data_IF_603856455265
#
_entry.id   IF_603856455265
#
_cell.length_a   1.000
_cell.length_b   1.000
_cell.length_c   1.000
_cell.angle_alpha   90.00
_cell.angle_beta   90.00
_cell.angle_gamma   90.00
#
_symmetry.space_group_name_H-M   'P 1'
#
loop_
_entity.id
_entity.type
_entity.pdbx_description
1 polymer ?
#
# COMPACT_ATOMS: atom_id res chain seq x y z
N UNK A 1 -2.96 -13.35 15.59
CA UNK A 1 -3.40 -14.31 15.20
C UNK A 1 -4.45 -13.09 13.83
N UNK A 2 -4.36 -13.21 12.42
CA UNK A 2 -5.00 -12.39 11.65
C UNK A 2 -6.31 -13.51 11.42
N UNK A 3 -7.40 -13.09 11.43
CA UNK A 3 -8.79 -13.09 10.96
C UNK A 3 -8.60 -13.06 9.54
N UNK A 4 -9.44 -14.46 9.22
CA UNK A 4 -9.53 -14.40 7.74
C UNK A 4 -10.73 -14.20 7.34
N UNK A 5 -11.04 -13.19 7.18
CA UNK A 5 -11.84 -12.67 7.21
C UNK A 5 -11.74 -11.42 6.02
N UNK A 6 -11.95 -11.17 4.98
CA UNK A 6 -11.55 -9.73 4.02
C UNK A 6 -12.23 -8.86 4.82
N UNK A 7 -11.47 -7.39 4.49
CA UNK A 7 -11.20 -5.94 4.66
C UNK A 7 -10.97 -6.28 6.27
N UNK A 8 -10.46 -7.38 7.36
CA UNK A 8 -10.10 -6.67 8.62
C UNK A 8 -8.98 -5.93 8.46
N UNK A 9 -7.42 -6.52 7.69
CA UNK A 9 -6.05 -5.40 7.37
C UNK A 9 -6.06 -5.45 6.47
N UNK A 10 -5.30 -4.77 5.95
CA UNK A 10 -4.57 -4.23 4.63
C UNK A 10 -3.21 -4.67 4.85
N UNK A 11 -2.02 -4.50 4.44
CA UNK A 11 -0.87 -4.59 4.50
C UNK A 11 -0.19 -4.38 2.88
N UNK A 12 0.35 -2.69 3.13
CA UNK A 12 1.01 -1.95 2.94
C UNK A 12 2.46 -1.81 2.80
N UNK A 13 4.20 -2.34 1.90
CA UNK A 13 4.79 -2.54 1.50
C UNK A 13 5.21 -1.66 0.43
N UNK A 14 6.39 -1.44 0.37
CA UNK A 14 7.15 -0.10 -0.41
C UNK A 14 8.52 -1.11 -0.82
N UNK A 15 8.66 -1.15 -1.98
CA UNK A 15 9.73 -2.37 -2.33
C UNK A 15 10.85 -1.13 -3.35
N UNK A 16 12.45 -0.90 -3.34
CA UNK A 16 13.12 -0.14 -4.32
C UNK A 16 13.90 -1.38 -5.04
N UNK A 17 13.96 -0.95 -6.85
CA UNK A 17 14.62 -2.00 -7.30
C UNK A 17 14.90 -1.02 -8.29
N UNK A 18 15.76 -1.52 -9.10
CA UNK A 18 16.21 -0.74 -10.54
C UNK A 18 15.85 -1.81 -12.07
N UNK A 19 15.54 -0.78 -13.07
CA UNK A 19 15.44 -1.77 -14.01
C UNK A 19 16.79 -2.38 -14.78
N UNK A 20 16.96 -3.54 -15.69
CA UNK A 20 18.12 -3.79 -16.17
C UNK A 20 19.21 -2.74 -16.84
N UNK A 21 18.80 -1.34 -17.01
CA UNK A 21 19.91 0.02 -16.80
C UNK A 21 19.82 1.17 -16.07
N UNK A 22 19.80 0.12 -14.48
CA UNK A 22 20.10 0.95 -13.82
C UNK A 22 19.26 1.94 -13.24
N UNK A 23 18.19 2.40 -13.93
CA UNK A 23 17.08 3.11 -13.24
C UNK A 23 15.79 3.00 -12.17
N UNK A 24 16.13 3.64 -11.36
CA UNK A 24 15.44 3.06 -10.21
C UNK A 24 14.03 3.27 -10.48
N UNK A 25 12.95 2.21 -9.59
CA UNK A 25 11.92 2.68 -9.55
C UNK A 25 11.22 1.88 -8.26
N UNK A 26 10.43 2.05 -7.54
CA UNK A 26 9.26 1.82 -6.77
C UNK A 26 7.85 1.05 -6.49
N UNK A 27 7.77 0.32 -6.07
CA UNK A 27 6.15 -0.71 -6.12
C UNK A 27 5.58 -0.38 -4.17
N UNK A 28 4.56 -0.02 -4.73
CA UNK A 28 3.94 0.18 -3.75
C UNK A 28 2.84 -0.71 -3.45
N UNK A 29 3.09 -1.85 -2.59
CA UNK A 29 2.14 -3.55 -2.68
C UNK A 29 1.08 -3.30 -1.74
N UNK A 30 -0.21 -3.88 -2.02
CA UNK A 30 -1.27 -3.49 -1.13
C UNK A 30 -1.68 -5.00 -0.84
N UNK A 31 -1.70 -5.51 0.04
CA UNK A 31 -2.28 -7.38 0.44
C UNK A 31 -3.37 -7.12 1.57
N UNK A 32 -4.37 -7.57 1.31
CA UNK A 32 -5.47 -7.96 2.13
C UNK A 32 -5.11 -9.35 2.95
N UNK A 33 -4.29 -9.18 4.38
CA UNK A 33 -3.96 -10.49 5.10
C UNK A 33 -5.13 -11.50 5.56
N UNK A 34 -6.37 -11.40 5.17
CA UNK A 34 -7.47 -12.39 5.41
C UNK A 34 -7.53 -13.30 4.34
N UNK A 35 -7.52 -12.96 3.28
CA UNK A 35 -7.53 -13.77 1.58
C UNK A 35 -6.27 -13.70 1.24
N UNK A 36 -5.31 -13.35 1.55
CA UNK A 36 -3.95 -13.01 0.89
C UNK A 36 -4.27 -12.66 -0.42
N UNK A 37 -4.97 -11.98 -1.28
CA UNK A 37 -5.07 -10.97 -2.08
C UNK A 37 -4.55 -10.28 -2.15
N UNK A 38 -4.02 -10.01 -3.55
CA UNK A 38 -2.89 -8.83 -3.90
C UNK A 38 -3.96 -7.82 -4.24
N UNK A 39 -4.53 -6.97 -3.59
CA UNK A 39 -5.54 -5.71 -3.97
C UNK A 39 -4.98 -4.25 -4.89
N UNK A 40 -3.69 -4.71 -5.27
CA UNK A 40 -3.00 -3.57 -6.27
C UNK A 40 -0.97 -3.12 -5.56
N UNK A 41 -0.98 -3.32 -7.28
CA UNK A 41 0.65 -3.14 -7.20
C UNK A 41 0.94 -1.73 -8.00
N UNK A 42 1.15 -0.79 -7.32
CA UNK A 42 1.48 0.69 -8.28
C UNK A 42 2.75 0.54 -8.30
N UNK A 43 2.97 0.81 -9.53
CA UNK A 43 4.69 1.18 -10.00
C UNK A 43 5.04 2.44 -10.41
N UNK A 44 5.67 3.24 -9.95
CA UNK A 44 6.60 4.61 -10.63
C UNK A 44 7.45 4.40 -9.93
N UNK A 45 8.53 5.51 -10.74
CA UNK A 45 9.63 6.18 -10.03
C UNK A 45 10.19 6.62 -8.88
N UNK A 46 8.52 7.38 -8.57
CA UNK A 46 8.57 8.16 -7.04
C UNK A 46 6.67 7.99 -6.66
N UNK A 47 6.82 7.40 -5.45
CA UNK A 47 5.35 7.10 -4.94
C UNK A 47 5.35 8.14 -3.61
N UNK A 48 4.94 9.67 -3.72
CA UNK A 48 4.26 10.32 -2.34
C UNK A 48 2.87 10.40 -2.05
N UNK A 49 3.12 10.50 -1.13
CA UNK A 49 1.63 10.38 -0.09
C UNK A 49 0.52 10.43 -0.93
N UNK A 50 0.49 11.83 -1.75
CA UNK A 50 -0.83 11.59 -2.86
C UNK A 50 -1.01 11.02 -3.68
N UNK A 51 -0.18 10.39 -4.17
CA UNK A 51 -0.61 9.06 -5.26
C UNK A 51 -0.60 7.64 -4.38
N UNK A 52 -0.08 7.38 -2.72
CA UNK A 52 -0.53 6.64 -1.91
C UNK A 52 -2.22 6.21 -1.64
N UNK A 53 -2.52 7.71 -1.46
CA UNK A 53 -3.60 8.34 -0.68
C UNK A 53 -5.03 7.73 -2.11
N UNK A 54 -4.54 7.77 -3.37
CA UNK A 54 -5.42 7.75 -5.08
C UNK A 54 -5.32 6.25 -5.19
N UNK A 55 -4.49 5.49 -4.73
CA UNK A 55 -4.48 4.11 -4.45
C UNK A 55 -5.99 3.40 -3.55
N UNK A 56 -5.74 4.33 -2.23
CA UNK A 56 -6.40 3.55 -1.47
C UNK A 56 -7.62 4.03 -1.73
N UNK A 57 -8.11 5.25 -2.28
CA UNK A 57 -9.34 5.55 -2.55
C UNK A 57 -10.53 5.11 -3.21
N UNK A 58 -9.23 4.32 -4.53
CA UNK A 58 -9.71 3.71 -5.91
C UNK A 58 -10.21 2.60 -4.90
N UNK A 59 -9.67 1.77 -4.29
CA UNK A 59 -9.73 0.57 -3.62
C UNK A 59 -10.91 0.93 -2.49
N UNK A 60 -11.07 1.83 -1.90
CA UNK A 60 -12.00 1.81 -1.17
C UNK A 60 -13.43 1.81 -1.64
N UNK A 61 -13.53 2.79 -3.36
CA UNK A 61 -14.31 2.84 -3.97
C UNK A 61 -15.22 1.04 -4.62
N UNK A 62 -13.90 0.71 -4.72
CA UNK A 62 -14.39 -0.96 -5.02
C UNK A 62 -14.81 -1.77 -4.05
N UNK A 63 -14.01 -2.07 -2.98
CA UNK A 63 -14.67 -3.06 -1.88
C UNK A 63 -14.63 -2.51 -0.51
N UNK A 64 -14.88 -0.90 -0.47
CA UNK A 64 -14.68 -0.66 0.86
C UNK A 64 -13.35 -0.19 1.84
N UNK A 65 -13.32 0.21 2.67
CA UNK A 65 -12.41 0.55 3.85
C UNK A 65 -11.73 -0.85 4.75
N UNK A 66 -10.62 -1.33 4.87
CA UNK A 66 -10.34 -2.33 5.75
C UNK A 66 -10.57 -1.51 7.30
N UNK A 67 -10.61 -2.36 8.00
CA UNK A 67 -10.77 -1.49 9.18
C UNK A 67 -9.65 -1.63 10.05
N UNK A 68 -8.41 -1.77 9.81
CA UNK A 68 -7.01 -1.50 9.73
C UNK A 68 -5.99 -1.47 8.80
N UNK A 69 -5.14 -0.76 8.46
CA UNK A 69 -4.25 -0.47 7.57
C UNK A 69 -2.63 -0.59 8.44
N UNK A 70 -2.38 -2.12 8.09
CA UNK A 70 -0.73 -2.26 8.58
C UNK A 70 0.39 -1.56 7.38
N UNK A 71 1.06 -0.81 7.96
CA UNK A 71 1.97 0.19 6.89
C UNK A 71 3.39 -0.68 7.33
N UNK A 72 4.72 -1.40 6.75
CA UNK A 72 5.86 -1.50 7.39
C UNK A 72 7.00 -0.23 7.35
N UNK A 73 7.19 -0.34 8.32
CA UNK A 73 8.68 1.53 8.48
C UNK A 73 9.43 1.62 7.98
N UNK A 74 9.01 1.72 6.71
CA UNK A 74 9.83 2.65 5.66
C UNK A 74 10.23 3.84 5.75
N UNK A 75 11.25 4.67 6.00
CA UNK A 75 11.27 5.78 5.81
C UNK A 75 9.83 7.02 5.37
N UNK A 76 10.19 6.05 3.95
CA UNK A 76 8.78 6.45 3.10
C UNK A 76 7.71 6.69 3.33
N UNK A 77 7.30 5.96 4.52
CA UNK A 77 5.95 6.11 5.15
C UNK A 77 5.56 7.17 6.13
N UNK A 78 6.86 7.52 6.87
CA UNK A 78 6.54 8.93 7.53
C UNK A 78 6.20 9.86 7.39
N UNK A 79 5.47 9.94 6.26
CA UNK A 79 4.74 11.45 5.70
C UNK A 79 3.70 11.21 6.74
N UNK A 80 3.55 12.52 6.96
CA UNK A 80 2.02 12.50 8.10
C UNK A 80 0.79 12.43 7.54
N UNK A 81 1.03 12.69 6.00
CA UNK A 81 -0.38 12.39 5.21
C UNK A 81 -0.64 11.50 5.10
N UNK A 82 -0.34 10.30 4.70
CA UNK A 82 -0.99 8.65 5.16
C UNK A 82 -1.42 8.82 6.17
N UNK A 83 -0.63 9.06 7.49
CA UNK A 83 -0.73 8.99 8.72
C UNK A 83 -2.19 9.59 9.17
N UNK A 84 -2.23 10.57 8.12
CA UNK A 84 -3.40 11.39 8.77
C UNK A 84 -5.29 11.16 8.06
N UNK A 85 -4.28 9.81 6.30
CA UNK A 85 -5.52 9.16 6.38
C UNK A 85 -6.52 7.96 6.97
N UNK A 86 -5.42 7.33 8.04
CA UNK A 86 -5.97 6.45 8.66
C UNK A 86 -6.92 6.75 9.68
#
# INVERSE_FOLDING_TARGET
MIEKVPNIQWALDFMHDSLYFGKPFRTLNIIDEGTRECLEIEVDTSLPAERVIRVLERLKAERGLPKQIRVDNGPELISVNVLNYC
#
